data_IF_992533184791
#
_entry.id   IF_992533184791
#
_cell.length_a   1.000
_cell.length_b   1.000
_cell.length_c   1.000
_cell.angle_alpha   90.00
_cell.angle_beta   90.00
_cell.angle_gamma   90.00
#
_symmetry.space_group_name_H-M   'P 1'
#
loop_
_entity.id
_entity.type
_entity.pdbx_description
1 polymer ?
#
# COMPACT_ATOMS: atom_id res chain seq x y z
N UNK A 1 7.11 34.97 -31.07
CA UNK A 1 6.13 34.54 -31.99
C UNK A 1 6.20 33.37 -31.72
N UNK A 2 5.25 32.14 -31.00
CA UNK A 2 5.20 30.95 -30.58
C UNK A 2 5.59 29.44 -31.67
N UNK A 3 5.99 28.74 -30.51
CA UNK A 3 5.67 27.26 -30.23
C UNK A 3 6.32 26.63 -29.52
N UNK A 4 5.65 26.82 -28.40
CA UNK A 4 5.87 25.43 -27.30
C UNK A 4 5.79 23.85 -27.70
N UNK A 5 6.19 23.44 -28.32
CA UNK A 5 6.04 22.22 -28.53
C UNK A 5 5.86 21.11 -27.03
N UNK A 6 4.80 21.58 -26.51
CA UNK A 6 4.02 20.96 -25.45
C UNK A 6 3.82 19.73 -26.37
N UNK A 7 4.08 18.46 -26.55
CA UNK A 7 3.38 17.11 -26.80
C UNK A 7 2.19 17.07 -25.84
N UNK A 8 1.19 16.76 -26.97
CA UNK A 8 0.06 17.16 -26.59
C UNK A 8 -0.05 16.06 -25.29
N UNK A 9 -0.63 16.35 -24.42
CA UNK A 9 -0.85 15.17 -23.17
C UNK A 9 -1.85 14.00 -23.75
N UNK A 10 -1.22 12.87 -22.97
CA UNK A 10 -1.58 11.29 -23.55
C UNK A 10 -3.18 11.69 -23.41
N UNK A 11 -4.08 11.18 -24.74
CA UNK A 11 -5.89 11.66 -24.21
C UNK A 11 -6.55 10.57 -24.08
N UNK A 12 -6.79 10.02 -22.75
CA UNK A 12 -7.31 8.91 -22.48
C UNK A 12 -8.23 8.35 -23.81
N UNK A 13 -7.73 6.56 -24.34
CA UNK A 13 -8.40 6.15 -24.78
C UNK A 13 -10.04 6.03 -24.35
N UNK A 14 -11.18 5.63 -25.42
CA UNK A 14 -12.20 5.20 -24.47
C UNK A 14 -12.20 3.82 -24.12
N UNK A 15 -11.22 2.94 -24.61
CA UNK A 15 -10.98 1.35 -24.01
C UNK A 15 -10.74 2.05 -22.03
N UNK A 16 -9.36 2.79 -21.87
CA UNK A 16 -9.11 3.30 -20.81
C UNK A 16 -9.96 4.11 -19.89
N UNK A 17 -10.81 4.77 -20.62
CA UNK A 17 -12.23 5.50 -19.77
C UNK A 17 -13.41 4.12 -18.92
N UNK A 18 -13.27 3.33 -20.05
CA UNK A 18 -14.08 2.17 -19.58
C UNK A 18 -13.69 1.55 -18.17
N UNK A 19 -12.47 0.76 -18.61
CA UNK A 19 -11.42 0.24 -17.58
C UNK A 19 -11.40 0.98 -16.08
N UNK A 20 -10.92 2.52 -16.08
CA UNK A 20 -10.89 3.53 -15.03
C UNK A 20 -12.34 3.57 -14.73
N UNK A 21 -13.47 3.09 -15.23
CA UNK A 21 -14.92 3.97 -14.69
C UNK A 21 -15.36 2.60 -14.17
N UNK A 22 -14.70 1.28 -14.11
CA UNK A 22 -15.13 0.03 -13.47
C UNK A 22 -14.16 0.11 -12.38
N UNK A 23 -12.73 0.56 -12.06
CA UNK A 23 -12.09 0.58 -11.17
C UNK A 23 -12.69 1.83 -9.94
N UNK A 24 -13.65 2.60 -10.11
CA UNK A 24 -13.91 3.66 -9.10
C UNK A 24 -15.29 3.71 -8.75
N UNK A 25 -16.27 2.35 -10.01
CA UNK A 25 -17.44 1.83 -9.26
C UNK A 25 -17.16 1.31 -8.21
N UNK A 26 -15.92 0.21 -8.10
CA UNK A 26 -15.54 -0.69 -7.16
C UNK A 26 -15.01 -0.15 -5.75
N UNK A 27 -14.36 1.14 -6.15
CA UNK A 27 -13.82 1.81 -4.83
C UNK A 27 -14.74 2.40 -4.09
N UNK A 28 -16.14 2.81 -5.00
CA UNK A 28 -16.99 3.39 -4.46
C UNK A 28 -18.27 1.97 -3.56
N UNK A 29 -18.17 1.00 -3.84
CA UNK A 29 -18.55 0.05 -3.27
C UNK A 29 -17.76 -0.65 -2.25
N UNK A 30 -16.66 -0.77 -2.21
CA UNK A 30 -15.83 -0.94 -1.62
C UNK A 30 -15.72 0.58 -0.31
N UNK A 31 -16.01 1.23 -0.62
CA UNK A 31 -15.37 2.48 0.93
C UNK A 31 -16.84 2.41 1.42
N UNK A 32 -18.42 2.53 0.50
CA UNK A 32 -19.75 1.70 1.41
C UNK A 32 -19.52 0.77 2.02
N UNK A 33 -19.24 0.04 1.51
CA UNK A 33 -19.41 -1.50 2.22
C UNK A 33 -17.79 -1.61 3.69
N UNK A 34 -17.31 -0.89 3.76
CA UNK A 34 -16.11 -0.55 4.72
C UNK A 34 -16.69 0.57 6.09
N UNK A 35 -17.14 1.89 4.80
CA UNK A 35 -17.94 2.46 6.09
C UNK A 35 -18.80 2.01 6.91
N UNK A 36 -19.71 1.32 6.43
CA UNK A 36 -20.77 0.55 7.31
C UNK A 36 -20.02 -0.30 7.76
N UNK A 37 -18.92 -1.61 7.89
CA UNK A 37 -18.53 -2.52 8.45
C UNK A 37 -18.11 -1.39 9.87
N UNK A 38 -17.18 0.14 9.62
CA UNK A 38 -16.43 0.45 10.57
C UNK A 38 -17.41 1.41 11.62
N UNK A 39 -18.88 1.27 10.80
CA UNK A 39 -20.18 2.09 11.74
C UNK A 39 -20.61 1.17 12.62
N UNK A 40 -20.42 0.23 12.06
CA UNK A 40 -21.43 -1.19 12.61
C UNK A 40 -20.32 -1.35 13.79
N UNK A 41 -19.08 -1.66 13.38
CA UNK A 41 -18.12 -2.14 14.76
C UNK A 41 -18.04 -0.86 15.52
N UNK A 42 -18.29 0.26 15.64
CA UNK A 42 -18.00 1.72 16.65
C UNK A 42 -19.57 1.59 17.40
N UNK A 43 -20.50 1.27 16.52
CA UNK A 43 -21.83 1.02 16.99
C UNK A 43 -22.24 -0.13 18.29
N UNK A 44 -21.48 -1.41 17.69
CA UNK A 44 -21.19 -2.55 18.46
C UNK A 44 -20.44 -2.06 19.87
N UNK A 45 -19.75 -1.39 19.98
CA UNK A 45 -18.77 -1.22 21.04
C UNK A 45 -19.19 0.28 21.90
N UNK A 46 -20.03 0.97 21.51
CA UNK A 46 -20.43 1.72 22.09
C UNK A 46 -21.37 1.28 22.80
N UNK A 47 -22.63 0.45 22.22
CA UNK A 47 -23.64 -0.54 23.05
C UNK A 47 -23.00 -1.75 23.66
N UNK A 48 -22.01 -2.32 23.44
CA UNK A 48 -21.64 -3.20 24.20
C UNK A 48 -21.05 -2.47 25.62
N UNK A 49 -20.20 -1.05 25.69
CA UNK A 49 -19.73 -0.35 26.90
C UNK A 49 -21.33 0.16 27.34
N UNK A 50 -22.04 -0.20 27.14
CA UNK A 50 -23.31 -0.07 27.97
C UNK A 50 -23.93 -1.27 28.47
N UNK A 51 -23.54 -2.62 28.11
CA UNK A 51 -24.24 -3.86 28.50
C UNK A 51 -23.05 -4.62 29.23
N UNK A 52 -21.98 -3.77 29.99
CA UNK A 52 -20.85 -4.09 30.65
C UNK A 52 -20.46 -5.79 31.39
N UNK A 53 -21.45 -6.44 31.89
CA UNK A 53 -21.72 -7.07 32.59
C UNK A 53 -21.24 -8.92 32.36
N UNK A 54 -21.48 -9.38 31.07
CA UNK A 54 -21.36 -10.84 30.95
C UNK A 54 -20.32 -11.06 29.89
N UNK A 55 -19.57 -12.24 29.72
CA UNK A 55 -18.83 -13.28 28.97
C UNK A 55 -17.20 -12.44 28.13
N UNK A 56 -15.82 -13.29 29.51
CA UNK A 56 -15.11 -12.55 29.52
C UNK A 56 -13.76 -13.25 28.73
N UNK A 57 -13.98 -13.98 28.26
CA UNK A 57 -13.20 -15.24 27.40
C UNK A 57 -12.62 -15.01 26.08
N UNK A 58 -13.92 -15.43 25.28
CA UNK A 58 -14.63 -15.68 24.08
C UNK A 58 -14.36 -14.12 23.09
N UNK A 59 -15.09 -13.20 24.13
CA UNK A 59 -15.07 -11.53 23.64
C UNK A 59 -13.40 -10.90 23.48
N UNK A 60 -12.57 -11.89 24.33
CA UNK A 60 -11.24 -11.61 24.16
C UNK A 60 -10.04 -11.46 23.10
N UNK A 61 -10.45 -12.91 22.83
CA UNK A 61 -9.78 -13.04 21.21
C UNK A 61 -10.48 -12.45 19.94
N UNK A 62 -11.81 -11.90 20.04
CA UNK A 62 -12.60 -11.09 19.31
C UNK A 62 -11.86 -9.79 18.89
N UNK A 63 -11.61 -9.31 20.33
CA UNK A 63 -10.78 -7.88 20.38
C UNK A 63 -9.71 -7.76 19.59
N UNK A 64 -8.44 -8.57 19.88
CA UNK A 64 -7.32 -8.82 18.67
C UNK A 64 -7.17 -8.97 17.55
N UNK A 65 -7.88 -9.77 16.63
CA UNK A 65 -8.43 -9.66 15.35
C UNK A 65 -9.06 -8.49 15.45
N UNK A 66 -10.11 -8.06 15.75
CA UNK A 66 -10.65 -6.56 15.12
C UNK A 66 -9.85 -5.73 15.24
N UNK A 67 -8.88 -5.27 16.13
CA UNK A 67 -7.64 -3.85 15.71
C UNK A 67 -7.22 -4.43 14.56
N UNK A 68 -6.59 -5.30 14.06
CA UNK A 68 -5.89 -5.46 12.74
C UNK A 68 -7.09 -5.67 11.81
N UNK A 69 -8.14 -6.19 11.65
CA UNK A 69 -9.40 -5.97 11.36
C UNK A 69 -10.03 -4.22 10.63
N UNK A 70 -9.78 -3.25 11.50
CA UNK A 70 -9.95 -2.35 11.55
C UNK A 70 -8.90 -1.44 10.78
N UNK A 71 -7.54 -1.66 11.27
CA UNK A 71 -6.56 -1.42 10.64
C UNK A 71 -6.28 -1.61 9.20
N UNK A 72 -7.02 -3.03 8.51
CA UNK A 72 -7.56 -3.30 6.88
C UNK A 72 -8.50 -2.38 6.80
N UNK A 73 -9.38 -2.31 7.28
CA UNK A 73 -10.49 -1.65 6.73
C UNK A 73 -10.26 -0.34 6.53
N UNK A 74 -9.34 0.99 7.70
CA UNK A 74 -8.72 1.87 7.23
C UNK A 74 -7.92 1.88 6.19
N UNK A 75 -7.10 1.24 5.89
CA UNK A 75 -5.87 0.80 4.77
C UNK A 75 -7.03 0.74 3.67
N UNK A 76 -7.91 -0.07 3.40
CA UNK A 76 -8.38 0.07 2.26
C UNK A 76 -9.76 1.58 1.97
N UNK A 77 -9.73 1.94 3.10
CA UNK A 77 -10.40 3.21 2.66
C UNK A 77 -9.29 4.24 1.83
N UNK A 78 -8.35 4.01 2.52
CA UNK A 78 -7.27 5.33 1.86
C UNK A 78 -7.14 5.00 -0.19
N UNK A 79 -6.81 3.51 0.24
CA UNK A 79 -6.96 3.20 -1.33
C UNK A 79 -7.72 3.18 -1.83
N UNK A 80 -8.87 2.94 -1.62
CA UNK A 80 -10.60 3.71 -2.54
C UNK A 80 -10.13 4.95 -2.57
N UNK A 81 -10.11 5.64 -1.72
CA UNK A 81 -9.92 7.54 -1.59
C UNK A 81 -9.20 7.67 -2.86
N UNK A 82 -7.97 6.77 -2.93
CA UNK A 82 -6.76 7.31 -4.08
C UNK A 82 -7.13 6.87 -5.32
N UNK A 83 -8.34 5.74 -5.40
CA UNK A 83 -8.83 5.23 -6.53
C UNK A 83 -9.87 5.85 -7.17
N UNK A 84 -10.66 6.18 -6.28
CA UNK A 84 -11.59 7.18 -6.43
C UNK A 84 -11.27 8.80 -7.11
N UNK A 85 -9.98 9.05 -6.77
CA UNK A 85 -10.03 10.41 -7.59
C UNK A 85 -9.41 10.13 -9.32
N UNK A 86 -9.53 8.88 -9.66
CA UNK A 86 -9.17 8.43 -10.90
C UNK A 86 -11.00 8.94 -11.59
N UNK A 87 -11.91 9.40 -11.36
CA UNK A 87 -12.88 10.36 -11.91
C UNK A 87 -12.93 11.54 -12.02
N UNK A 88 -11.85 11.80 -11.43
CA UNK A 88 -11.05 13.56 -11.88
C UNK A 88 -10.65 13.45 -13.47
N UNK A 89 -9.81 12.27 -12.98
CA UNK A 89 -8.79 12.44 -14.53
C UNK A 89 -9.74 11.60 -15.78
N UNK A 90 -10.91 11.02 -15.45
CA UNK A 90 -11.96 10.48 -16.25
C UNK A 90 -12.57 12.13 -17.07
N UNK A 91 -12.92 12.77 -16.07
CA UNK A 91 -13.33 13.78 -16.39
C UNK A 91 -12.57 14.55 -17.16
N UNK A 92 -11.15 14.93 -16.68
CA UNK A 92 -10.36 15.68 -18.12
C UNK A 92 -9.65 14.83 -18.65
N UNK A 93 -9.87 13.46 -19.09
CA UNK A 93 -9.65 12.81 -20.26
C UNK A 93 -7.64 12.61 -20.36
N UNK A 94 -7.73 12.58 -18.86
CA UNK A 94 -5.96 12.84 -19.05
C UNK A 94 -5.68 13.17 -17.32
N UNK A 95 -4.33 12.42 -17.11
CA UNK A 95 -3.84 12.90 -15.34
C UNK A 95 -3.07 14.61 -15.70
N UNK A 96 -3.59 15.15 -14.87
CA UNK A 96 -2.49 16.44 -14.63
C UNK A 96 -1.81 16.01 -13.20
N UNK A 97 -0.42 16.82 -13.90
CA UNK A 97 0.70 16.69 -12.65
C UNK A 97 -0.05 17.95 -11.54
N UNK A 98 0.67 17.72 -10.36
CA UNK A 98 -0.01 18.74 -9.15
C UNK A 98 -0.22 17.84 -7.83
N UNK A 99 -0.75 19.06 -6.73
CA UNK A 99 -0.62 18.40 -5.61
C UNK A 99 -1.55 17.08 -5.84
N UNK A 100 -3.08 17.31 -6.31
CA UNK A 100 -3.55 16.29 -6.75
C UNK A 100 -2.90 14.64 -6.59
N UNK A 101 -2.05 14.89 -8.25
CA UNK A 101 -1.62 13.19 -8.80
C UNK A 101 -0.75 13.20 -7.53
N UNK A 102 0.14 13.75 -6.37
CA UNK A 102 0.98 13.36 -5.40
C UNK A 102 0.28 12.89 -4.34
N UNK A 103 -1.14 13.72 -4.17
CA UNK A 103 -2.09 13.31 -3.26
C UNK A 103 -2.16 12.40 -2.90
N UNK A 104 -2.99 11.70 -4.48
CA UNK A 104 -3.61 10.10 -4.94
C UNK A 104 -2.34 9.39 -4.48
N UNK A 105 -1.03 9.53 -5.64
CA UNK A 105 -0.18 8.29 -5.57
C UNK A 105 0.19 8.23 -3.82
N UNK A 106 0.50 8.91 -2.92
CA UNK A 106 0.44 8.91 -1.59
C UNK A 106 -1.08 8.21 -0.81
N UNK A 107 -1.60 8.52 -1.23
CA UNK A 107 -3.01 8.11 -0.49
C UNK A 107 -2.81 6.27 -0.46
N UNK A 108 -2.62 5.97 -2.01
CA UNK A 108 -2.49 4.58 -3.08
C UNK A 108 -1.64 3.82 -2.45
N UNK A 109 -0.10 4.25 -2.38
CA UNK A 109 0.71 3.81 -1.69
C UNK A 109 0.77 3.44 -0.34
N UNK A 110 0.07 4.42 0.60
CA UNK A 110 -0.17 4.36 2.29
C UNK A 110 -0.86 3.05 2.19
N UNK A 111 -2.22 2.71 1.30
CA UNK A 111 -3.58 1.95 1.28
C UNK A 111 -2.74 0.66 1.03
N UNK A 112 -2.05 0.39 -0.36
CA UNK A 112 -1.23 -0.48 -0.15
C UNK A 112 -0.39 -1.44 1.00
N UNK A 113 0.18 -0.59 1.16
CA UNK A 113 1.43 -1.13 2.12
C UNK A 113 1.00 -1.55 3.31
N UNK A 114 -0.09 -0.69 4.22
CA UNK A 114 -0.93 -1.05 5.11
C UNK A 114 -1.73 -1.79 5.03
N UNK A 115 -2.42 -2.58 3.91
CA UNK A 115 -3.09 -4.35 3.35
C UNK A 115 -2.27 -5.19 3.26
N UNK A 116 -1.19 -4.76 2.80
CA UNK A 116 0.03 -6.22 2.79
C UNK A 116 0.63 -6.38 4.27
N UNK A 117 1.21 -5.63 4.68
CA UNK A 117 1.43 -5.58 5.84
C UNK A 117 0.59 -5.90 7.15
N UNK A 118 -0.55 -5.10 7.22
CA UNK A 118 -1.43 -5.96 7.67
C UNK A 118 -2.00 -7.38 7.37
N UNK A 119 -2.13 -7.84 6.69
CA UNK A 119 -2.53 -9.39 5.96
C UNK A 119 -1.76 -10.02 6.38
N UNK A 120 -0.09 -9.68 6.28
CA UNK A 120 1.31 -10.31 6.71
C UNK A 120 1.27 -10.36 7.94
N UNK A 121 0.79 -9.81 9.20
CA UNK A 121 0.96 -9.53 10.16
C UNK A 121 -0.56 -11.16 10.84
N UNK A 122 -1.78 -10.91 10.19
CA UNK A 122 -2.57 -11.78 10.25
C UNK A 122 -2.27 -13.20 9.97
N UNK A 123 -1.49 -13.07 8.89
CA UNK A 123 -1.29 -14.66 8.42
C UNK A 123 -0.05 -15.39 9.54
N UNK A 124 0.97 -14.07 9.94
CA UNK A 124 1.85 -15.12 11.22
C UNK A 124 1.13 -14.90 12.32
N UNK A 125 0.19 -14.35 13.00
CA UNK A 125 -0.80 -14.83 14.29
C UNK A 125 -1.67 -15.75 13.71
N UNK A 126 -2.02 -16.02 12.38
CA UNK A 126 -3.04 -17.17 12.67
C UNK A 126 -2.37 -18.30 12.32
N UNK A 127 -1.05 -17.98 12.06
CA UNK A 127 -0.32 -19.30 11.60
C UNK A 127 0.68 -20.09 13.00
N UNK A 128 1.00 -18.73 13.60
CA UNK A 128 1.66 -19.31 14.97
C UNK A 128 -0.01 -19.95 16.30
N UNK A 129 -0.45 -19.67 16.07
CA UNK A 129 -1.83 -19.94 16.92
C UNK A 129 -2.37 -21.61 15.85
N UNK A 130 -2.09 -21.89 14.86
CA UNK A 130 -3.12 -22.77 14.32
C UNK A 130 -1.93 -24.14 14.32
N UNK A 131 -0.73 -23.65 14.09
CA UNK A 131 0.62 -24.90 13.81
C UNK A 131 1.19 -24.26 14.94
N UNK A 132 1.69 -23.84 15.22
CA UNK A 132 2.60 -23.73 16.47
C UNK A 132 1.80 -23.81 17.82
N UNK A 133 0.91 -23.91 18.27
CA UNK A 133 -0.16 -23.69 19.19
C UNK A 133 0.14 -23.00 19.94
N UNK A 134 1.01 -21.36 19.74
CA UNK A 134 1.13 -20.27 20.31
C UNK A 134 -0.15 -19.85 21.68
N UNK A 135 0.11 -19.85 22.88
CA UNK A 135 -0.78 -19.00 23.39
C UNK A 135 -1.26 -17.80 23.50
N UNK A 136 -2.56 -17.15 22.56
CA UNK A 136 -3.15 -16.21 22.60
C UNK A 136 -1.96 -15.17 23.03
N UNK A 137 -1.25 -14.24 21.69
CA UNK A 137 -0.67 -13.29 21.28
C UNK A 137 -1.19 -12.02 22.85
N UNK A 138 -0.16 -11.76 23.35
CA UNK A 138 -0.80 -10.48 24.71
C UNK A 138 -1.35 -9.50 23.74
N UNK A 139 -1.96 -8.84 24.16
CA UNK A 139 -2.87 -7.81 24.07
C UNK A 139 -2.07 -6.60 23.46
N UNK A 140 -1.02 -6.85 24.14
CA UNK A 140 -0.15 -5.35 24.40
C UNK A 140 0.61 -5.18 22.82
N UNK A 141 1.01 -6.67 22.38
CA UNK A 141 1.67 -6.79 21.19
C UNK A 141 1.06 -6.14 19.83
N UNK A 142 -0.55 -6.53 19.76
CA UNK A 142 -1.20 -5.51 18.94
C UNK A 142 -1.17 -4.41 18.85
N UNK A 143 -1.08 -3.63 20.33
CA UNK A 143 -1.04 -2.29 20.37
C UNK A 143 0.16 -1.50 19.70
N UNK A 144 1.36 -2.38 19.75
CA UNK A 144 2.32 -2.36 19.07
C UNK A 144 3.01 -2.52 17.23
N UNK A 145 2.33 -3.59 16.96
CA UNK A 145 2.16 -3.92 15.51
C UNK A 145 1.54 -2.65 14.54
N UNK A 146 0.51 -2.35 15.06
CA UNK A 146 -0.76 -1.79 14.36
C UNK A 146 0.04 -0.56 13.80
N UNK A 147 0.71 0.39 15.20
CA UNK A 147 0.86 1.77 14.85
C UNK A 147 1.91 1.50 14.47
N UNK A 148 2.74 0.23 13.85
CA UNK A 148 4.47 -0.14 13.27
C UNK A 148 4.28 0.18 12.24
N UNK A 149 2.98 -0.84 11.74
CA UNK A 149 2.32 -0.53 10.17
C UNK A 149 2.50 0.52 9.72
N UNK A 150 1.37 1.38 10.49
CA UNK A 150 1.18 2.72 10.20
C UNK A 150 2.28 3.48 10.03
N UNK A 151 3.30 3.48 10.97
CA UNK A 151 4.24 4.38 10.89
C UNK A 151 5.31 4.05 9.78
N UNK A 152 5.34 2.61 9.48
CA UNK A 152 6.17 2.47 8.46
C UNK A 152 5.62 2.72 6.74
N UNK A 153 4.65 2.88 6.98
CA UNK A 153 3.71 2.88 5.75
C UNK A 153 3.37 4.73 5.42
N UNK A 154 2.86 4.93 6.53
CA UNK A 154 3.77 6.99 6.13
C UNK A 154 4.71 7.23 5.96
N UNK A 155 5.89 6.90 6.79
CA UNK A 155 7.38 7.34 6.09
C UNK A 155 7.04 6.77 4.81
N UNK A 156 7.19 5.47 4.94
CA UNK A 156 7.51 4.55 3.43
C UNK A 156 6.86 5.67 2.07
N UNK A 157 5.67 5.92 2.13
CA UNK A 157 4.63 6.58 1.01
C UNK A 157 5.60 8.11 0.37
N UNK A 158 6.06 9.00 1.55
CA UNK A 158 6.14 10.27 1.02
C UNK A 158 7.97 10.42 1.68
N UNK A 159 8.74 9.43 1.89
CA UNK A 159 10.51 9.14 1.60
C UNK A 159 10.81 9.15 1.13
N UNK A 160 9.90 8.92 -0.50
CA UNK A 160 10.66 9.18 -1.96
C UNK A 160 10.89 10.84 -2.32
N UNK A 161 9.73 11.62 -2.21
CA UNK A 161 9.49 12.91 -2.19
C UNK A 161 11.09 13.27 -1.65
N UNK A 162 11.31 13.51 -0.41
CA UNK A 162 12.63 13.63 0.47
C UNK A 162 14.13 14.17 -0.30
N UNK A 163 14.21 12.77 -1.63
CA UNK A 163 15.25 12.43 -2.12
C UNK A 163 15.35 13.76 -3.85
N UNK A 164 16.28 14.25 -3.32
CA UNK A 164 16.07 15.63 -4.72
C UNK A 164 16.74 14.46 -5.31
N UNK A 165 15.74 15.09 -6.69
CA UNK A 165 15.83 14.29 -7.95
C UNK A 165 15.53 15.20 -9.22
N UNK A 166 16.36 15.30 -10.40
CA UNK A 166 16.11 16.63 -11.38
C UNK A 166 15.22 16.23 -11.77
N UNK A 167 14.29 15.06 -11.99
CA UNK A 167 13.05 14.96 -12.43
C UNK A 167 11.81 14.62 -11.25
N UNK A 168 10.78 15.01 -11.52
CA UNK A 168 8.95 14.74 -10.52
C UNK A 168 9.22 13.12 -10.07
N UNK A 169 9.11 13.11 -8.70
CA UNK A 169 9.16 11.04 -8.45
C UNK A 169 7.76 10.81 -8.90
N UNK A 170 6.84 11.43 -8.50
CA UNK A 170 5.30 11.22 -9.28
C UNK A 170 5.12 11.76 -10.12
N UNK A 171 5.09 10.89 -11.15
CA UNK A 171 4.38 11.70 -12.87
C UNK A 171 3.54 10.72 -13.40
N UNK A 172 2.92 11.12 -14.36
CA UNK A 172 1.84 10.85 -14.89
C UNK A 172 2.28 9.56 -15.30
N UNK A 173 1.78 8.40 -14.88
CA UNK A 173 1.56 6.64 -15.84
C UNK A 173 0.82 6.52 -16.90
N UNK A 174 0.42 7.63 -17.69
CA UNK A 174 -0.87 7.50 -18.58
C UNK A 174 -2.13 7.40 -18.41
N UNK A 175 -2.47 6.49 -16.92
CA UNK A 175 -3.52 6.25 -16.21
C UNK A 175 -3.95 6.96 -14.85
N UNK A 176 -3.46 6.99 -14.30
CA UNK A 176 -3.24 7.49 -13.21
C UNK A 176 -1.52 7.99 -12.25
N UNK A 177 -1.95 8.71 -11.33
CA UNK A 177 -0.46 8.98 -10.74
C UNK A 177 0.11 8.58 -10.06
N UNK A 178 1.59 8.22 -10.21
CA UNK A 178 2.37 6.48 -9.51
C UNK A 178 3.49 6.96 -9.54
N UNK A 179 4.36 6.29 -8.80
CA UNK A 179 6.37 6.06 -9.17
C UNK A 179 6.53 6.14 -10.97
N UNK A 180 7.10 6.97 -11.01
CA UNK A 180 7.35 7.90 -12.25
C UNK A 180 8.03 6.13 -12.96
N UNK A 181 8.40 5.70 -14.02
CA UNK A 181 8.79 4.66 -14.73
C UNK A 181 9.96 4.93 -15.17
N UNK A 182 9.99 6.13 -15.72
CA UNK A 182 11.44 6.30 -16.17
C UNK A 182 12.81 7.12 -15.40
N UNK A 183 12.13 7.47 -14.39
CA UNK A 183 13.44 7.81 -13.38
C UNK A 183 12.91 7.05 -11.70
N UNK A 184 12.21 6.82 -11.77
CA UNK A 184 11.42 6.58 -9.98
C UNK A 184 11.98 4.57 -9.88
N UNK A 185 11.53 3.77 -10.83
CA UNK A 185 11.55 2.55 -10.76
C UNK A 185 13.06 2.01 -11.06
N UNK A 186 13.75 2.94 -11.95
CA UNK A 186 15.28 2.78 -12.22
C UNK A 186 16.20 2.99 -10.89
N UNK A 187 15.68 3.93 -10.46
CA UNK A 187 16.58 4.76 -9.29
C UNK A 187 15.73 3.91 -8.15
N UNK A 188 14.90 3.75 -7.73
CA UNK A 188 14.50 3.14 -6.67
C UNK A 188 14.71 1.52 -6.63
N UNK A 189 14.98 1.04 -7.83
CA UNK A 189 15.79 -0.32 -8.09
C UNK A 189 16.66 -0.30 -7.73
N UNK A 190 17.79 0.54 -8.70
CA UNK A 190 19.22 0.75 -8.31
C UNK A 190 19.33 1.39 -6.94
N UNK A 191 18.42 1.48 -5.78
CA UNK A 191 18.72 2.07 -4.93
C UNK A 191 18.82 0.77 -3.16
N UNK A 192 17.42 0.16 -3.94
CA UNK A 192 17.51 -1.07 -3.46
C UNK A 192 18.61 -2.54 -4.13
N UNK A 193 19.16 -2.38 -4.81
CA UNK A 193 20.32 -2.84 -5.39
C UNK A 193 21.27 -2.51 -4.75
N UNK A 194 21.73 -1.40 -4.74
CA UNK A 194 23.03 -0.55 -4.37
C UNK A 194 23.06 -0.96 -2.76
N UNK A 195 21.29 -1.20 -1.88
CA UNK A 195 21.61 -1.39 -0.71
C UNK A 195 21.56 -3.13 -0.34
N UNK A 196 21.24 -3.73 -1.29
CA UNK A 196 21.52 -5.50 -1.56
C UNK A 196 23.10 -5.91 -1.84
N UNK A 197 23.67 -4.45 -2.95
CA UNK A 197 25.37 -4.38 -2.86
C UNK A 197 26.02 -3.89 -1.82
N UNK A 198 25.46 -3.24 -0.97
CA UNK A 198 26.19 -2.89 0.19
C UNK A 198 26.26 -3.93 1.45
N UNK A 199 25.10 -4.43 1.60
CA UNK A 199 24.57 -6.13 2.07
C UNK A 199 25.68 -6.61 1.26
N UNK A 200 26.24 -7.69 0.05
CA UNK A 200 27.32 -8.03 -0.84
C UNK A 200 28.01 -7.39 -0.16
N UNK A 201 28.69 -6.35 0.20
CA UNK A 201 29.69 -5.49 0.19
C UNK A 201 30.17 -5.74 1.55
N UNK A 202 29.28 -6.18 2.92
CA UNK A 202 29.17 -6.84 3.86
C UNK A 202 29.16 -8.30 4.15
N UNK A 203 29.01 -9.00 2.96
CA UNK A 203 29.59 -10.43 2.98
C UNK A 203 31.19 -10.55 2.53
N UNK A 204 31.88 -9.31 2.34
CA UNK A 204 33.45 -9.63 2.49
C UNK A 204 34.41 -9.43 3.77
N UNK A 205 33.11 -9.12 4.74
CA UNK A 205 33.88 -9.59 6.12
C UNK A 205 34.59 -11.34 6.65
N UNK A 206 35.43 -11.54 6.74
CA UNK A 206 36.09 -13.24 6.82
C UNK A 206 35.65 -13.52 8.70
N UNK A 207 35.90 -14.26 8.87
CA UNK A 207 35.56 -15.84 8.70
C UNK A 207 34.71 -17.00 9.65
N UNK A 208 33.31 -16.82 9.47
CA UNK A 208 33.09 -17.89 10.40
C UNK A 208 31.88 -18.37 10.30
N UNK A 209 30.77 -17.51 9.69
CA UNK A 209 29.06 -17.94 9.46
C UNK A 209 28.25 -17.64 8.44
N UNK A 210 28.89 -18.78 7.61
CA UNK A 210 27.80 -19.14 6.40
C UNK A 210 26.47 -19.56 6.18
N UNK A 211 25.36 -18.27 5.93
CA UNK A 211 24.12 -19.21 6.04
C UNK A 211 23.78 -18.99 4.98
N UNK A 212 23.03 -20.36 3.66
CA UNK A 212 22.78 -19.70 2.55
C UNK A 212 21.76 -20.04 2.30
N UNK A 213 21.08 -18.81 1.66
CA UNK A 213 19.81 -19.35 0.48
C UNK A 213 19.94 -18.49 -0.35
N UNK A 214 20.33 -19.54 -1.38
CA UNK A 214 19.85 -19.62 -2.81
C UNK A 214 18.00 -19.33 -3.03
N UNK A 215 17.67 -18.59 -3.73
CA UNK A 215 16.47 -19.00 -4.27
C UNK A 215 15.60 -17.59 -5.00
N UNK A 216 15.99 -17.60 -6.43
CA UNK A 216 14.84 -17.02 -7.36
C UNK A 216 15.12 -15.83 -8.30
N UNK A 217 16.60 -15.85 -8.98
CA UNK A 217 16.26 -15.08 -9.82
C UNK A 217 15.11 -16.03 -11.45
N UNK A 218 14.38 -15.82 -12.23
CA UNK A 218 13.68 -16.16 -13.45
C UNK A 218 12.42 -15.81 -13.80
N UNK A 219 12.44 -14.08 -14.54
CA UNK A 219 11.78 -14.03 -15.03
C UNK A 219 12.04 -12.87 -16.26
N UNK A 220 12.60 -13.55 -17.72
CA UNK A 220 12.00 -12.60 -18.64
C UNK A 220 12.68 -11.23 -18.99
N UNK A 221 13.68 -11.44 -19.88
CA UNK A 221 14.43 -10.23 -20.44
C UNK A 221 13.49 -10.36 -22.01
N UNK A 222 13.22 -8.99 -22.85
CA UNK A 222 12.54 -9.38 -23.68
C UNK A 222 13.04 -9.34 -25.40
N UNK A 223 12.11 -10.07 -26.18
CA UNK A 223 12.62 -10.00 -27.45
C UNK A 223 12.36 -9.17 -28.13
N UNK A 224 14.28 -8.85 -28.82
CA UNK A 224 14.94 -8.15 -29.87
C UNK A 224 14.34 -8.72 -31.55
N UNK A 225 13.53 -7.84 -31.99
CA UNK A 225 13.63 -7.87 -33.31
C UNK A 225 12.86 -6.87 -34.13
N UNK A 226 13.56 -6.14 -35.59
CA UNK A 226 13.11 -5.12 -36.69
C UNK A 226 11.93 -5.69 -36.90
#
# INVERSE_FOLDING_TARGET
MDSNSKSPAPVFTRAVCIGLWFSVAAAILSAVSVLGLLSYIFWQSVQNMSRRHLEDRRKRWCYHLQFFVVSLLFSDLLLSIGTGINAVWIHNKGVLEGPLCTTQAILRQTGQLGIALGTLAIAIITWGIIVKQWSTPPTHLSHFIVPGIWILSIILSPVQLAIPRQEPFFASTEYWCWISRSGGLQTAVAKYDLALTITRIDTDAPPGYRLQFSIWAGYGSPHSSK
#
